data_IF_275355883725
#
_entry.id   IF_275355883725
#
_cell.length_a   1.000
_cell.length_b   1.000
_cell.length_c   1.000
_cell.angle_alpha   90.00
_cell.angle_beta   90.00
_cell.angle_gamma   90.00
#
_symmetry.space_group_name_H-M   'P 1'
#
loop_
_entity.id
_entity.type
_entity.pdbx_description
1 polymer ?
#
# COMPACT_ATOMS: atom_id res chain seq x y z
N UNK A 1 23.02 11.70 -45.95
CA UNK A 1 22.14 10.58 -44.60
C UNK A 1 23.04 11.22 -43.40
N UNK A 2 22.36 12.05 -42.84
CA UNK A 2 22.46 12.38 -41.64
C UNK A 2 22.13 11.58 -40.49
N UNK A 3 23.18 10.77 -39.01
CA UNK A 3 23.33 9.66 -37.98
C UNK A 3 21.87 10.73 -37.28
N UNK A 4 21.16 10.57 -36.56
CA UNK A 4 20.36 11.03 -35.33
C UNK A 4 21.23 11.17 -33.87
N UNK A 5 21.48 12.43 -33.16
CA UNK A 5 22.19 12.35 -32.19
C UNK A 5 21.47 11.53 -31.15
N UNK A 6 22.29 11.28 -30.68
CA UNK A 6 21.88 10.51 -28.83
C UNK A 6 22.15 12.01 -28.09
N UNK A 7 21.01 12.79 -27.39
CA UNK A 7 21.56 13.54 -26.54
C UNK A 7 21.39 13.06 -25.47
N UNK A 8 21.85 12.91 -24.26
CA UNK A 8 22.11 12.84 -23.12
C UNK A 8 20.36 12.88 -22.26
N UNK A 9 20.39 11.75 -21.82
CA UNK A 9 19.36 11.87 -21.15
C UNK A 9 19.00 13.03 -20.00
N UNK A 10 18.28 14.01 -20.24
CA UNK A 10 17.89 15.19 -18.98
C UNK A 10 17.77 14.89 -17.61
N UNK A 11 18.94 15.06 -17.07
CA UNK A 11 18.28 14.15 -15.53
C UNK A 11 17.66 14.81 -14.40
N UNK A 12 17.45 16.68 -14.99
CA UNK A 12 16.27 17.22 -14.28
C UNK A 12 14.71 16.94 -14.39
N UNK A 13 14.78 16.52 -16.03
CA UNK A 13 13.31 16.12 -16.23
C UNK A 13 12.76 14.95 -16.18
N UNK A 14 14.09 13.94 -15.81
CA UNK A 14 13.59 12.16 -15.01
C UNK A 14 13.39 12.99 -13.51
N UNK A 15 14.39 13.68 -12.67
CA UNK A 15 13.88 14.21 -11.25
C UNK A 15 12.97 14.52 -11.02
N UNK A 16 12.25 15.75 -12.13
CA UNK A 16 10.87 16.15 -11.92
C UNK A 16 9.96 15.00 -12.64
N UNK A 17 10.22 13.89 -13.25
CA UNK A 17 9.43 13.50 -13.56
C UNK A 17 9.06 12.12 -12.56
N UNK A 18 9.63 11.96 -11.66
CA UNK A 18 9.96 11.21 -10.43
C UNK A 18 9.24 12.12 -9.71
N UNK A 19 9.36 13.33 -9.41
CA UNK A 19 8.48 13.85 -8.44
C UNK A 19 7.49 14.32 -8.51
N UNK A 20 7.22 14.28 -9.78
CA UNK A 20 5.92 14.46 -9.91
C UNK A 20 4.85 13.17 -10.15
N UNK A 21 5.40 11.94 -10.48
CA UNK A 21 5.44 10.22 -10.59
C UNK A 21 5.22 10.33 -8.39
N UNK A 22 5.81 10.85 -7.91
CA UNK A 22 5.64 10.44 -6.19
C UNK A 22 4.78 11.96 -5.85
N UNK A 23 4.21 12.85 -6.05
CA UNK A 23 3.06 13.69 -5.97
C UNK A 23 2.01 13.53 -6.49
N UNK A 24 2.03 12.61 -7.68
CA UNK A 24 0.67 12.33 -8.19
C UNK A 24 0.15 10.67 -6.95
N UNK A 25 1.32 10.01 -6.70
CA UNK A 25 1.26 8.93 -6.42
C UNK A 25 0.48 8.96 -4.63
N UNK A 26 0.73 10.35 -4.45
CA UNK A 26 -0.16 10.53 -2.81
C UNK A 26 -1.33 10.30 -3.21
N UNK A 27 -2.06 10.66 -4.16
CA UNK A 27 -3.95 10.62 -4.02
C UNK A 27 -4.84 9.67 -4.90
N UNK A 28 -3.21 8.59 -5.43
CA UNK A 28 -4.01 7.66 -6.73
C UNK A 28 -4.97 6.73 -5.73
N UNK A 29 -5.94 6.54 -6.68
CA UNK A 29 -7.22 5.50 -6.41
C UNK A 29 -6.71 4.41 -6.61
N UNK A 30 -6.92 3.23 -6.53
CA UNK A 30 -6.29 1.96 -7.14
C UNK A 30 -7.52 1.71 -8.23
N UNK A 31 -8.45 2.19 -8.25
CA UNK A 31 -9.41 1.59 -9.46
C UNK A 31 -8.95 1.88 -10.70
N UNK A 32 -7.94 3.41 -10.79
CA UNK A 32 -7.65 4.12 -12.03
C UNK A 32 -6.23 4.02 -12.23
N UNK A 33 -5.45 3.01 -11.55
CA UNK A 33 -4.32 2.51 -12.06
C UNK A 33 -4.18 1.11 -12.81
N UNK A 34 -3.63 1.21 -14.26
CA UNK A 34 -3.27 0.00 -14.68
C UNK A 34 -1.93 -0.32 -14.91
N UNK A 35 -0.99 0.43 -14.18
CA UNK A 35 0.81 0.34 -14.77
C UNK A 35 1.27 -0.41 -13.53
N UNK A 36 0.53 -0.17 -12.31
CA UNK A 36 1.68 -0.75 -11.12
C UNK A 36 0.83 -1.64 -10.72
N UNK A 37 1.20 -2.71 -10.00
CA UNK A 37 0.44 -3.29 -9.38
C UNK A 37 0.00 -3.51 -7.92
N UNK A 38 0.84 -3.13 -7.16
CA UNK A 38 0.84 -2.40 -5.88
C UNK A 38 0.79 -1.06 -5.80
N UNK A 39 -0.42 -0.44 -5.15
CA UNK A 39 0.40 1.39 -4.34
C UNK A 39 0.62 1.25 -2.81
N UNK A 40 1.39 1.52 -2.50
CA UNK A 40 1.83 1.68 -0.89
C UNK A 40 1.68 2.84 -0.51
N UNK A 41 1.57 2.69 1.26
CA UNK A 41 1.97 4.19 1.97
C UNK A 41 2.28 3.51 3.31
N UNK A 42 2.90 4.89 3.73
CA UNK A 42 3.79 4.65 4.97
C UNK A 42 3.26 5.44 5.94
N UNK A 43 4.10 5.29 7.07
CA UNK A 43 3.67 6.74 8.55
C UNK A 43 4.56 7.55 7.89
N UNK A 44 4.42 8.77 8.07
CA UNK A 44 4.70 10.01 8.41
C UNK A 44 6.05 9.98 9.06
N UNK A 45 6.12 9.38 10.16
CA UNK A 45 6.82 9.31 10.87
C UNK A 45 7.51 7.93 10.82
N UNK A 46 8.72 7.64 11.06
CA UNK A 46 9.44 6.39 10.92
C UNK A 46 8.70 5.34 12.18
N UNK A 47 8.45 4.09 11.72
CA UNK A 47 7.93 2.79 12.67
C UNK A 47 8.87 1.91 12.48
N UNK A 48 9.19 1.18 13.21
CA UNK A 48 9.83 -0.35 13.93
C UNK A 48 10.27 -0.78 12.51
N UNK A 49 11.11 -1.31 12.36
CA UNK A 49 11.19 -1.94 10.86
C UNK A 49 11.31 -3.15 11.15
N UNK A 50 10.33 -3.82 10.00
CA UNK A 50 9.82 -5.32 10.14
C UNK A 50 11.23 -6.27 10.74
N UNK A 51 10.79 -7.31 11.29
CA UNK A 51 11.50 -8.23 11.62
C UNK A 51 11.31 -10.04 10.47
N UNK A 52 12.28 -10.73 10.41
CA UNK A 52 11.64 -12.07 9.71
C UNK A 52 10.02 -12.75 10.51
N UNK A 53 9.40 -12.10 10.95
CA UNK A 53 8.15 -12.01 11.49
C UNK A 53 6.99 -11.50 11.28
N UNK A 54 7.42 -10.65 10.17
CA UNK A 54 6.47 -9.35 9.63
C UNK A 54 5.22 -10.63 9.71
N UNK A 55 3.69 -9.59 9.47
CA UNK A 55 2.93 -10.06 9.25
C UNK A 55 2.06 -9.20 8.53
N UNK A 56 0.68 -9.31 7.83
CA UNK A 56 -0.45 -8.71 7.42
C UNK A 56 -1.88 -9.01 7.91
N UNK A 57 -2.70 -7.57 8.30
CA UNK A 57 -3.85 -8.07 7.90
C UNK A 57 -4.73 -7.89 6.40
N UNK A 58 -5.05 -8.75 6.12
CA UNK A 58 -5.76 -8.67 4.76
C UNK A 58 -6.94 -8.72 4.91
N UNK A 59 -7.47 -7.66 3.86
CA UNK A 59 -8.65 -7.25 3.47
C UNK A 59 -8.95 -7.53 2.11
N UNK A 60 -10.17 -8.29 2.00
CA UNK A 60 -10.81 -8.35 0.51
C UNK A 60 -11.94 -7.12 0.43
N UNK A 61 -11.46 -7.16 -0.75
CA UNK A 61 -12.86 -6.15 -1.59
C UNK A 61 -12.77 -6.00 -3.06
N UNK A 62 -13.81 -5.41 -4.10
CA UNK A 62 -13.74 -5.57 -4.94
C UNK A 62 -13.59 -3.70 -5.84
N UNK A 63 -12.98 -3.92 -7.18
CA UNK A 63 -13.20 -2.91 -7.55
C UNK A 63 -13.74 -1.44 -7.48
N UNK A 64 -15.37 -1.58 -6.97
CA UNK A 64 -16.53 -0.74 -6.52
C UNK A 64 -16.02 0.07 -4.75
N UNK A 65 -15.51 -1.28 -4.34
CA UNK A 65 -14.97 -0.66 -2.94
C UNK A 65 -13.87 -0.16 -2.59
N UNK A 66 -13.19 -0.35 -3.68
CA UNK A 66 -11.39 -0.21 -3.07
C UNK A 66 -10.76 1.05 -3.01
N UNK A 67 -11.47 2.41 -3.61
CA UNK A 67 -11.00 3.43 -3.47
C UNK A 67 -11.44 4.10 -2.43
N UNK A 68 -12.52 3.74 -1.46
CA UNK A 68 -12.80 4.55 -0.45
C UNK A 68 -12.81 3.53 0.71
N UNK A 69 -12.32 2.10 0.50
CA UNK A 69 -11.07 1.32 1.74
C UNK A 69 -9.77 1.80 1.67
N UNK A 70 -9.37 2.29 0.68
CA UNK A 70 -8.24 2.42 0.60
C UNK A 70 -7.97 4.40 0.94
N UNK A 71 -8.52 5.08 1.00
CA UNK A 71 -8.69 6.30 1.67
C UNK A 71 -8.56 6.18 3.09
N UNK A 72 -9.20 5.14 3.66
CA UNK A 72 -9.33 5.02 4.82
C UNK A 72 -8.09 4.87 5.97
N UNK A 73 -7.52 3.39 4.93
CA UNK A 73 -6.13 2.59 5.26
C UNK A 73 -5.49 3.57 5.45
N UNK A 74 -4.85 4.12 4.19
CA UNK A 74 -3.94 5.16 3.73
C UNK A 74 -3.88 6.05 5.15
N UNK A 75 -4.95 6.98 5.07
CA UNK A 75 -5.15 7.77 6.16
C UNK A 75 -4.85 7.50 7.55
N UNK A 76 -5.33 6.31 8.26
CA UNK A 76 -4.76 5.47 9.33
C UNK A 76 -3.24 5.46 9.43
N UNK A 77 -2.71 4.85 8.02
CA UNK A 77 -1.53 4.69 8.00
C UNK A 77 -0.33 5.52 8.26
N UNK A 78 -0.62 6.55 7.18
CA UNK A 78 0.21 8.26 7.65
C UNK A 78 0.17 8.85 8.98
N UNK A 79 -0.96 8.59 9.79
CA UNK A 79 -1.08 8.67 11.03
C UNK A 79 -0.23 7.81 12.09
N UNK A 80 0.59 6.65 11.53
CA UNK A 80 1.13 5.97 12.92
C UNK A 80 0.08 5.33 13.47
N UNK A 81 -1.02 5.17 12.85
CA UNK A 81 -2.33 4.18 13.60
C UNK A 81 -2.32 2.68 12.84
N UNK A 82 -1.21 2.45 12.18
CA UNK A 82 -1.31 0.99 11.69
C UNK A 82 -0.11 0.50 11.49
N UNK A 83 0.40 -0.35 10.67
CA UNK A 83 1.98 -0.71 10.70
C UNK A 83 2.55 0.29 9.81
N UNK A 84 3.60 -0.57 9.64
CA UNK A 84 4.96 0.51 9.31
C UNK A 84 4.54 0.63 7.51
N UNK A 85 3.67 -0.09 7.11
CA UNK A 85 3.39 0.05 5.63
C UNK A 85 1.79 -0.59 5.42
N UNK A 86 1.31 0.12 4.33
CA UNK A 86 -0.09 -0.76 3.68
C UNK A 86 0.37 -0.73 2.23
N UNK A 87 -0.38 -1.69 1.29
CA UNK A 87 -0.44 -1.93 0.22
C UNK A 87 -1.71 -2.44 -0.52
N UNK A 88 -2.20 -1.79 -1.49
CA UNK A 88 -3.16 -2.67 -2.06
C UNK A 88 -2.84 -2.42 -3.90
N UNK A 89 -3.68 -3.45 -3.96
CA UNK A 89 -4.11 -4.39 -5.20
C UNK A 89 -4.81 -3.08 -6.50
N UNK A 90 -4.23 -3.09 -7.58
CA UNK A 90 -4.75 -2.13 -8.66
C UNK A 90 -5.08 -2.97 -9.16
N UNK A 91 -4.75 -4.24 -9.83
CA UNK A 91 -5.16 -5.65 -10.33
C UNK A 91 -6.07 -6.73 -9.45
N UNK A 92 -6.48 -7.87 -10.23
CA UNK A 92 -7.29 -9.06 -9.31
C UNK A 92 -6.06 -9.63 -8.54
N UNK A 93 -5.80 -10.02 -8.20
CA UNK A 93 -4.98 -11.64 -7.34
C UNK A 93 -5.42 -12.56 -7.68
N UNK A 94 -7.03 -12.63 -8.02
CA UNK A 94 -7.87 -14.25 -8.06
C UNK A 94 -8.24 -14.21 -9.68
N UNK A 95 -8.99 -15.08 -10.04
CA UNK A 95 -9.79 -15.53 -11.41
C UNK A 95 -10.71 -14.37 -11.77
N UNK A 96 -11.05 -13.78 -10.33
CA UNK A 96 -12.18 -12.47 -10.24
C UNK A 96 -11.91 -11.46 -10.74
N UNK A 97 -12.13 -10.58 -12.12
CA UNK A 97 -11.23 -9.64 -12.10
C UNK A 97 -11.68 -8.48 -11.63
N UNK A 98 -12.75 -7.92 -10.54
CA UNK A 98 -13.29 -7.53 -9.90
C UNK A 98 -12.38 -7.37 -8.61
N UNK A 99 -12.11 -8.73 -7.90
CA UNK A 99 -11.24 -9.02 -6.52
C UNK A 99 -10.09 -7.48 -6.26
N UNK A 100 -10.16 -7.36 -5.45
CA UNK A 100 -9.13 -6.27 -4.92
C UNK A 100 -8.27 -6.65 -3.19
N UNK A 101 -7.37 -6.68 -2.89
CA UNK A 101 -6.92 -7.15 -2.07
C UNK A 101 -5.63 -6.28 -1.05
N UNK A 102 -6.54 -5.59 -0.12
CA UNK A 102 -5.23 -4.29 0.73
C UNK A 102 -4.77 -4.75 1.77
N UNK A 103 -3.27 -4.50 2.41
CA UNK A 103 -2.76 -5.57 3.19
C UNK A 103 -2.18 -4.36 4.22
N UNK A 104 -2.23 -4.57 5.33
CA UNK A 104 -1.73 -3.47 6.35
C UNK A 104 -0.74 -4.56 7.01
N UNK A 105 0.40 -4.29 6.84
CA UNK A 105 1.76 -5.03 7.35
C UNK A 105 2.25 -4.88 8.58
N UNK A 106 2.47 -5.39 9.33
CA UNK A 106 2.62 -5.25 10.80
C UNK A 106 4.02 -6.01 11.14
N UNK A 107 5.14 -5.36 11.73
CA UNK A 107 6.51 -5.85 11.61
C UNK A 107 7.09 -6.99 12.02
N UNK A 108 6.28 -7.65 13.15
CA UNK A 108 6.64 -8.51 14.28
C UNK A 108 5.44 -9.43 14.47
N UNK A 109 4.88 -10.39 14.33
CA UNK A 109 3.47 -11.13 14.38
C UNK A 109 3.60 -11.93 15.91
N UNK A 110 4.76 -11.60 16.84
CA UNK A 110 4.50 -12.22 17.79
C UNK A 110 4.50 -10.78 19.12
N UNK A 111 4.53 -9.84 18.30
CA UNK A 111 4.15 -8.56 19.35
C UNK A 111 2.65 -7.98 19.62
N UNK A 112 2.47 -8.75 20.33
CA UNK A 112 0.77 -9.29 20.51
C UNK A 112 0.35 -7.71 20.92
N UNK A 113 0.96 -6.77 21.55
CA UNK A 113 0.44 -5.66 21.98
C UNK A 113 0.36 -4.61 20.62
N UNK A 114 1.46 -4.39 19.53
CA UNK A 114 0.89 -3.61 18.41
C UNK A 114 -0.02 -4.28 17.16
N UNK A 115 -0.48 -5.74 17.67
CA UNK A 115 -1.29 -6.75 16.86
C UNK A 115 -2.65 -5.83 17.34
N UNK A 116 -2.66 -6.05 18.44
CA UNK A 116 -3.97 -5.49 19.37
C UNK A 116 -4.35 -3.90 18.79
N UNK A 117 -3.26 -2.87 18.84
CA UNK A 117 -3.50 -1.72 18.66
C UNK A 117 -3.91 -1.72 17.16
N UNK A 118 -3.48 -2.26 16.18
CA UNK A 118 -3.60 -2.10 15.24
C UNK A 118 -5.13 -2.91 14.72
N UNK A 119 -5.44 -3.78 15.19
CA UNK A 119 -6.62 -4.30 15.11
C UNK A 119 -7.86 -3.18 15.70
N UNK A 120 -7.51 -2.59 17.03
CA UNK A 120 -8.23 -1.48 17.59
C UNK A 120 -8.70 -0.70 16.87
N UNK A 121 -7.42 -0.23 15.90
CA UNK A 121 -7.11 1.65 14.98
C UNK A 121 -8.24 0.80 13.61
N UNK A 122 -8.21 -0.54 13.14
CA UNK A 122 -9.06 -1.18 11.88
C UNK A 122 -10.66 -1.41 12.50
N UNK A 123 -10.66 -1.65 14.01
CA UNK A 123 -12.25 -1.60 13.96
C UNK A 123 -13.07 -0.29 14.07
N UNK A 124 -11.83 1.13 14.85
CA UNK A 124 -12.65 2.25 14.84
C UNK A 124 -12.69 2.85 13.51
N UNK A 125 -12.30 1.98 12.04
CA UNK A 125 -12.65 2.93 11.10
C UNK A 125 -13.54 1.93 9.87
N UNK A 126 -14.30 0.83 11.17
CA UNK A 126 -15.26 -0.19 11.01
C UNK A 126 -15.17 -0.92 9.66
N UNK A 127 -13.89 -1.84 10.23
CA UNK A 127 -13.23 -2.72 9.02
C UNK A 127 -12.83 -4.11 10.02
N UNK A 128 -13.65 -4.59 10.86
CA UNK A 128 -13.62 -5.46 11.79
C UNK A 128 -14.53 -6.93 12.00
N UNK A 129 -14.75 -6.99 10.19
CA UNK A 129 -15.71 -8.12 10.23
C UNK A 129 -14.57 -8.97 8.36
N UNK A 130 -14.16 -8.28 8.34
CA UNK A 130 -12.88 -8.40 6.89
C UNK A 130 -11.73 -8.52 6.87
N UNK A 131 -11.04 -9.08 7.91
CA UNK A 131 -9.64 -9.37 7.89
C UNK A 131 -9.04 -10.59 8.72
N UNK A 132 -8.50 -11.02 7.69
CA UNK A 132 -7.79 -12.12 8.18
C UNK A 132 -5.82 -12.16 8.28
N UNK A 133 -5.21 -12.40 9.39
CA UNK A 133 -4.35 -11.93 9.80
C UNK A 133 -3.60 -13.26 9.34
N UNK A 134 -2.24 -12.84 8.56
CA UNK A 134 -1.67 -14.18 7.97
C UNK A 134 0.47 -13.58 8.57
N UNK A 135 1.34 -14.60 8.61
CA UNK A 135 2.31 -14.16 8.56
C UNK A 135 3.36 -14.17 7.25
N UNK A 136 3.96 -13.06 7.13
CA UNK A 136 4.33 -12.46 5.77
C UNK A 136 5.83 -13.33 5.63
N UNK A 137 5.44 -14.04 4.74
CA UNK A 137 6.91 -15.22 3.96
C UNK A 137 7.53 -14.06 2.85
N UNK A 138 8.89 -13.63 3.13
CA UNK A 138 9.38 -12.76 2.50
C UNK A 138 9.22 -13.43 0.76
N UNK A 139 8.81 -12.73 0.22
CA UNK A 139 8.48 -13.21 -1.93
C UNK A 139 9.76 -12.81 -2.42
#
# INVERSE_FOLDING_TARGET
MTEPKNDPPNLDLIGMVQQARMQHDADVLPSQVNAVYWIESKPEQTTQQPTVRAGAFVLQTDIGGVDALWLKIRAATRAGKLGYKSKVSTASPSSDPNARIVRVLTYDSADSADIERIRAALDEIGLKEVIVYEVEKES
#
